data_IF_433064494796
#
_entry.id   IF_433064494796
#
_cell.length_a   1.000
_cell.length_b   1.000
_cell.length_c   1.000
_cell.angle_alpha   90.00
_cell.angle_beta   90.00
_cell.angle_gamma   90.00
#
_symmetry.space_group_name_H-M   'P 1'
#
loop_
_entity.id
_entity.type
_entity.pdbx_description
1 polymer ?
#
# COMPACT_ATOMS: atom_id res chain seq x y z
N UNK A 1 -7.77 10.33 9.75
CA UNK A 1 -8.21 9.16 10.95
C UNK A 1 -9.26 8.39 10.52
N UNK A 2 -10.64 9.12 10.41
CA UNK A 2 -11.95 8.42 9.12
C UNK A 2 -11.14 7.91 8.05
N UNK A 3 -10.30 8.23 7.15
CA UNK A 3 -10.13 7.75 5.75
C UNK A 3 -9.04 6.24 6.31
N UNK A 4 -9.04 5.80 7.62
CA UNK A 4 -8.13 4.49 7.93
C UNK A 4 -9.25 4.03 8.33
N UNK A 5 -10.48 4.07 8.23
CA UNK A 5 -12.02 3.15 8.39
C UNK A 5 -12.26 2.25 7.29
N UNK A 6 -12.32 1.21 6.97
CA UNK A 6 -12.99 0.28 6.34
C UNK A 6 -14.18 1.02 5.47
N UNK A 7 -14.93 1.00 6.07
CA UNK A 7 -16.90 2.02 5.55
C UNK A 7 -16.63 3.22 4.89
N UNK A 8 -15.07 4.11 5.27
CA UNK A 8 -14.73 5.22 4.96
C UNK A 8 -15.02 5.51 3.55
N UNK A 9 -16.41 6.56 3.43
CA UNK A 9 -16.42 7.06 1.20
C UNK A 9 -16.42 8.23 1.31
N UNK A 10 -15.34 8.96 0.52
CA UNK A 10 -14.79 10.12 0.29
C UNK A 10 -16.28 11.03 -0.46
N UNK A 11 -16.55 11.72 0.27
CA UNK A 11 -17.78 12.72 -0.39
C UNK A 11 -17.69 13.37 -1.31
N UNK A 12 -18.15 13.61 -2.24
CA UNK A 12 -18.20 14.38 -3.62
C UNK A 12 -16.85 15.21 -3.37
N UNK A 13 -17.50 16.53 -2.51
CA UNK A 13 -16.54 17.61 -2.88
C UNK A 13 -15.08 17.56 -1.71
N UNK A 14 -15.08 16.00 -1.02
CA UNK A 14 -13.54 15.79 -0.70
C UNK A 14 -12.66 15.24 -1.76
N UNK A 15 -13.64 14.31 -2.59
CA UNK A 15 -13.12 14.13 -3.91
C UNK A 15 -12.67 15.57 -4.92
N UNK A 16 -13.68 16.40 -4.48
CA UNK A 16 -13.30 17.81 -5.91
C UNK A 16 -12.30 18.55 -5.19
N UNK A 17 -11.98 18.50 -3.90
CA UNK A 17 -10.27 18.91 -3.34
C UNK A 17 -9.39 18.37 -3.21
N UNK A 18 -9.47 17.16 -3.50
CA UNK A 18 -8.20 16.14 -3.76
C UNK A 18 -8.37 16.44 -5.01
N UNK A 19 -8.81 16.11 -6.01
CA UNK A 19 -8.57 16.36 -7.37
C UNK A 19 -8.00 18.06 -7.36
N UNK A 20 -8.21 19.07 -6.93
CA UNK A 20 -7.73 20.14 -7.22
C UNK A 20 -6.34 19.95 -6.73
N UNK A 21 -5.99 19.26 -5.42
CA UNK A 21 -4.79 19.14 -4.59
C UNK A 21 -3.84 18.30 -5.70
N UNK A 22 -3.98 17.59 -6.68
CA UNK A 22 -3.35 16.94 -7.56
C UNK A 22 -3.22 17.68 -8.71
N UNK A 23 -4.39 18.64 -9.01
CA UNK A 23 -4.26 19.44 -10.22
C UNK A 23 -2.61 20.17 -9.98
N UNK A 24 -3.01 21.25 -8.65
CA UNK A 24 -1.76 22.32 -7.84
C UNK A 24 -0.53 21.40 -8.02
N UNK A 25 -0.26 20.48 -7.36
CA UNK A 25 0.69 19.46 -7.11
C UNK A 25 1.47 19.62 -8.83
N UNK A 26 0.73 18.65 -9.38
CA UNK A 26 1.38 18.42 -11.00
C UNK A 26 1.73 19.90 -11.39
N UNK A 27 0.61 20.86 -11.62
CA UNK A 27 1.50 22.17 -11.97
C UNK A 27 2.75 22.67 -11.54
N UNK A 28 2.39 22.73 -10.09
CA UNK A 28 4.00 22.87 -9.25
C UNK A 28 5.52 22.01 -9.82
N UNK A 29 5.15 21.10 -10.31
CA UNK A 29 6.16 19.68 -10.89
C UNK A 29 6.58 18.64 -10.28
N UNK A 30 5.14 18.44 -9.19
CA UNK A 30 5.32 16.67 -8.92
C UNK A 30 4.90 15.93 -10.13
N UNK A 31 6.12 15.17 -9.76
CA UNK A 31 5.59 13.66 -10.63
C UNK A 31 4.69 12.71 -11.23
N UNK A 32 3.66 13.36 -10.43
CA UNK A 32 2.20 12.51 -10.64
C UNK A 32 1.70 12.06 -8.97
N UNK A 33 1.08 11.45 -9.31
CA UNK A 33 -0.01 10.91 -7.96
C UNK A 33 -0.17 9.31 -7.79
N UNK A 34 -0.01 8.91 -6.37
CA UNK A 34 0.24 7.84 -6.14
C UNK A 34 -1.00 7.41 -4.92
N UNK A 35 -1.47 6.08 -4.60
CA UNK A 35 -2.31 5.55 -4.01
C UNK A 35 -1.42 4.15 -3.53
N UNK A 36 -1.93 3.76 -1.76
CA UNK A 36 -1.61 2.14 -1.34
C UNK A 36 -3.25 1.86 -1.19
N UNK A 37 -2.92 0.37 -1.89
CA UNK A 37 -3.96 -0.20 -1.47
C UNK A 37 -3.55 -1.80 -0.64
N UNK A 38 -1.87 -1.61 -0.48
CA UNK A 38 -1.55 -3.16 0.02
C UNK A 38 -2.05 -2.81 1.42
N UNK A 39 -2.68 -4.49 1.79
CA UNK A 39 -2.68 -4.32 3.02
C UNK A 39 -1.16 -4.73 3.93
N UNK A 40 -0.23 -4.76 3.69
CA UNK A 40 1.14 -4.46 4.40
C UNK A 40 1.25 -2.87 5.12
N UNK A 41 0.69 -2.07 4.48
CA UNK A 41 0.58 -0.87 4.48
C UNK A 41 -0.02 -0.54 5.93
N UNK A 42 0.29 -0.21 7.25
CA UNK A 42 -0.48 0.57 8.28
C UNK A 42 0.03 1.65 9.03
N UNK A 43 -0.91 2.28 9.14
CA UNK A 43 -0.47 3.16 10.74
C UNK A 43 -0.13 2.85 11.66
N UNK A 44 0.44 3.61 12.72
CA UNK A 44 1.00 2.81 13.88
C UNK A 44 -0.09 2.56 14.98
N UNK A 45 -0.99 2.56 14.96
CA UNK A 45 -2.56 1.87 15.62
C UNK A 45 -2.38 0.73 14.83
N UNK A 46 -2.25 0.50 13.78
CA UNK A 46 -2.36 -1.17 13.35
C UNK A 46 -3.39 -0.98 12.22
N UNK A 47 -4.10 -0.47 12.15
CA UNK A 47 -4.78 0.48 11.13
C UNK A 47 -4.27 0.34 9.64
N UNK A 48 -4.96 -0.21 8.40
CA UNK A 48 -4.23 0.16 6.95
C UNK A 48 -4.34 1.57 7.34
N UNK A 49 -3.51 1.83 6.11
CA UNK A 49 -3.24 3.41 5.29
C UNK A 49 -4.53 3.47 4.45
N UNK A 50 -4.94 5.16 4.44
CA UNK A 50 -6.11 5.79 3.40
C UNK A 50 -5.76 5.24 2.19
N UNK A 51 -6.25 4.88 1.62
CA UNK A 51 -6.51 4.46 0.10
C UNK A 51 -6.61 2.38 0.37
N UNK A 52 -6.51 2.03 1.13
CA UNK A 52 -6.60 0.82 1.41
C UNK A 52 -8.41 -0.11 1.33
N UNK A 53 -8.99 0.43 1.47
CA UNK A 53 -10.41 0.03 1.66
C UNK A 53 -10.96 1.44 0.21
N UNK A 54 -10.79 1.80 -0.08
CA UNK A 54 -11.27 3.01 -1.65
C UNK A 54 -11.83 2.42 -2.71
N UNK A 55 -13.12 2.61 -2.80
CA UNK A 55 -13.22 2.31 -4.26
C UNK A 55 -12.72 2.69 -5.30
N UNK A 56 -12.13 2.04 -6.48
CA UNK A 56 -11.11 2.56 -7.19
C UNK A 56 -11.76 3.92 -8.37
N UNK A 57 -12.84 4.08 -8.14
CA UNK A 57 -13.67 5.59 -8.79
C UNK A 57 -13.26 6.41 -8.14
N UNK A 58 -12.72 6.60 -6.48
CA UNK A 58 -12.14 7.67 -5.98
C UNK A 58 -10.97 8.33 -6.53
N UNK A 59 -10.04 6.95 -6.94
CA UNK A 59 -9.02 7.42 -7.72
C UNK A 59 -9.02 7.95 -9.46
N UNK A 60 -9.73 7.54 -9.84
CA UNK A 60 -10.52 8.39 -11.13
C UNK A 60 -10.66 9.83 -11.03
N UNK A 61 -11.64 10.21 -9.78
CA UNK A 61 -12.05 11.26 -9.58
C UNK A 61 -10.81 12.50 -9.48
N UNK A 62 -10.24 11.59 -8.11
CA UNK A 62 -8.63 12.52 -7.72
C UNK A 62 -7.32 12.75 -8.85
N UNK A 63 -7.44 11.60 -9.74
CA UNK A 63 -6.35 11.75 -10.56
C UNK A 63 -7.19 12.77 -11.70
N UNK A 64 -8.41 12.66 -11.93
CA UNK A 64 -8.92 12.97 -13.44
C UNK A 64 -8.50 14.36 -14.01
N UNK A 65 -7.51 15.66 -13.39
CA UNK A 65 -7.10 16.69 -13.95
C UNK A 65 -5.30 16.18 -14.39
N UNK A 66 -5.02 15.71 -14.18
CA UNK A 66 -3.75 14.51 -14.87
C UNK A 66 -3.66 14.29 -16.55
N UNK A 67 -5.20 14.58 -16.70
CA UNK A 67 -5.75 13.94 -18.03
C UNK A 67 -5.45 15.40 -18.96
N UNK A 68 -6.07 16.65 -18.45
CA UNK A 68 -5.77 18.01 -18.81
C UNK A 68 -4.57 18.88 -19.14
N UNK A 69 -4.08 18.15 -17.79
CA UNK A 69 -2.42 18.95 -18.14
C UNK A 69 -1.69 18.22 -19.02
N UNK A 70 -2.28 17.23 -19.45
CA UNK A 70 -1.11 16.15 -20.02
C UNK A 70 -0.03 15.78 -19.80
N UNK A 71 0.90 15.70 -18.49
CA UNK A 71 1.55 15.21 -17.51
C UNK A 71 1.23 14.37 -16.04
N UNK A 72 2.57 14.09 -15.46
CA UNK A 72 2.66 13.45 -14.60
C UNK A 72 1.84 11.51 -14.70
N UNK A 73 2.55 10.83 -13.76
CA UNK A 73 2.21 8.99 -13.69
C UNK A 73 1.59 8.97 -12.66
N UNK A 74 0.74 8.27 -12.78
CA UNK A 74 0.14 6.86 -11.92
C UNK A 74 0.71 6.23 -10.99
N UNK A 75 0.97 5.92 -9.77
CA UNK A 75 1.35 5.16 -9.11
C UNK A 75 0.10 4.18 -8.16
N UNK A 76 0.72 2.86 -7.76
CA UNK A 76 0.01 2.41 -6.75
C UNK A 76 0.40 1.00 -5.88
N UNK A 77 0.48 0.81 -5.01
CA UNK A 77 0.99 -0.38 -4.36
C UNK A 77 -0.45 -1.07 -4.48
N UNK A 78 -0.67 -2.28 -4.87
CA UNK A 78 -1.54 -2.91 -5.52
C UNK A 78 -2.02 -4.38 -4.32
N UNK A 79 -3.50 -4.45 -3.97
CA UNK A 79 -3.64 -5.00 -3.15
C UNK A 79 -4.17 -6.69 -3.57
N UNK A 80 -2.94 -7.31 -4.11
CA UNK A 80 -3.18 -8.85 -4.94
C UNK A 80 -4.15 -9.93 -4.49
N UNK A 81 -4.10 -9.58 -2.90
CA UNK A 81 -4.19 -11.03 -1.25
C UNK A 81 -5.65 -9.77 -1.23
N UNK A 82 -6.62 -11.42 -0.87
CA UNK A 82 -7.51 -11.21 0.13
C UNK A 82 -6.92 -11.27 1.38
N UNK A 83 -7.72 -10.27 2.46
CA UNK A 83 -7.16 -9.87 3.66
C UNK A 83 -7.27 -11.12 4.78
N UNK A 84 -7.10 -11.85 5.63
CA UNK A 84 -7.22 -13.22 6.28
C UNK A 84 -7.49 -14.69 6.10
N UNK A 85 -7.46 -14.38 4.38
CA UNK A 85 -7.88 -15.96 3.63
C UNK A 85 -7.38 -16.28 2.46
N UNK A 86 -7.17 -17.26 1.96
CA UNK A 86 -6.67 -17.02 0.45
C UNK A 86 -7.37 -16.66 -0.32
N UNK A 87 -6.87 -16.35 -1.89
CA UNK A 87 -7.68 -15.71 -2.70
C UNK A 87 -7.04 -14.68 -3.85
N UNK A 88 -7.07 -14.28 -4.88
CA UNK A 88 -6.64 -13.18 -5.56
C UNK A 88 -7.46 -12.20 -5.94
N UNK A 89 -6.95 -11.23 -6.11
CA UNK A 89 -7.55 -10.01 -6.28
C UNK A 89 -6.84 -9.32 -7.71
N UNK A 90 -5.72 -10.48 -7.99
CA UNK A 90 -4.79 -9.78 -9.21
C UNK A 90 -5.47 -9.30 -10.60
N UNK A 91 -6.55 -10.00 -11.23
CA UNK A 91 -7.56 -9.52 -12.19
C UNK A 91 -8.07 -8.66 -11.90
N UNK A 92 -8.82 -7.97 -10.65
CA UNK A 92 -9.41 -6.65 -10.24
C UNK A 92 -8.89 -5.91 -10.19
N UNK A 93 -7.82 -5.67 -9.45
CA UNK A 93 -6.67 -4.63 -9.50
C UNK A 93 -5.83 -4.52 -11.20
N UNK A 94 -5.60 -5.36 -11.57
CA UNK A 94 -5.13 -4.78 -12.85
C UNK A 94 -6.09 -4.74 -14.19
N UNK A 95 -7.51 -4.53 -13.90
CA UNK A 95 -8.22 -4.20 -14.78
C UNK A 95 -8.55 -2.82 -14.62
N UNK A 96 -8.67 -2.44 -12.84
CA UNK A 96 -9.00 -0.70 -13.12
C UNK A 96 -7.78 0.12 -13.34
N UNK A 97 -6.40 -0.47 -12.78
CA UNK A 97 -5.00 0.01 -13.22
C UNK A 97 -4.91 0.39 -14.66
N UNK A 98 -5.42 -0.09 -15.44
CA UNK A 98 -5.41 -0.50 -17.04
C UNK A 98 -6.79 0.25 -17.39
N UNK A 99 -7.96 0.62 -16.92
CA UNK A 99 -8.78 1.63 -17.09
C UNK A 99 -8.50 2.96 -17.09
N UNK A 100 -8.01 3.31 -15.68
CA UNK A 100 -7.55 4.49 -15.46
C UNK A 100 -6.48 4.87 -16.23
N UNK A 101 -5.54 4.19 -16.83
CA UNK A 101 -4.09 4.62 -17.64
C UNK A 101 -5.30 5.00 -18.72
N UNK A 102 -5.53 3.94 -19.57
CA UNK A 102 -6.90 4.62 -20.61
C UNK A 102 -7.70 5.83 -20.49
N UNK A 103 -8.33 5.92 -19.60
CA UNK A 103 -9.36 7.13 -19.57
C UNK A 103 -8.17 8.31 -19.63
N UNK A 104 -7.43 8.24 -18.56
CA UNK A 104 -6.44 9.87 -18.04
C UNK A 104 -5.53 9.62 -19.38
N UNK A 105 -5.46 9.04 -20.67
CA UNK A 105 -3.99 8.59 -21.16
C UNK A 105 -2.75 8.75 -20.28
N UNK A 106 -2.55 8.39 -19.06
CA UNK A 106 -1.20 8.58 -17.98
C UNK A 106 -0.70 7.14 -17.96
N UNK A 107 0.77 6.89 -18.15
CA UNK A 107 1.76 6.05 -17.64
C UNK A 107 0.73 5.70 -15.71
N UNK A 108 1.25 4.18 -15.83
CA UNK A 108 1.13 3.83 -14.87
C UNK A 108 2.03 2.83 -14.22
N UNK A 109 2.40 3.26 -12.94
CA UNK A 109 3.91 2.24 -12.44
C UNK A 109 3.02 1.66 -11.61
N UNK A 110 3.59 0.42 -11.18
CA UNK A 110 2.42 0.01 -9.51
C UNK A 110 3.60 -1.27 -9.22
N UNK A 111 3.87 -1.64 -7.75
CA UNK A 111 4.65 -2.45 -7.27
C UNK A 111 4.45 -3.74 -7.46
N UNK A 112 5.37 -5.00 -8.13
CA UNK A 112 5.08 -5.80 -8.38
C UNK A 112 6.09 -7.38 -7.43
N UNK A 113 5.12 -7.47 -6.34
CA UNK A 113 5.55 -8.01 -5.21
C UNK A 113 5.63 -9.52 -5.58
N UNK A 114 6.21 -10.28 -4.84
CA UNK A 114 5.94 -12.44 -4.97
C UNK A 114 5.62 -11.83 -3.00
N UNK A 115 4.30 -12.80 -3.41
CA UNK A 115 3.48 -12.87 -1.97
C UNK A 115 3.60 -14.93 -1.96
N UNK A 116 4.40 -15.25 -1.29
CA UNK A 116 4.07 -16.28 -0.59
C UNK A 116 2.96 -17.29 -0.55
N UNK A 117 2.17 -16.72 -0.23
CA UNK A 117 0.88 -17.45 -0.23
C UNK A 117 0.07 -17.38 -1.49
N UNK A 118 0.59 -16.87 -2.30
CA UNK A 118 -0.16 -16.55 -3.67
C UNK A 118 1.15 -17.22 -4.52
N UNK A 119 2.13 -18.24 -4.41
CA UNK A 119 2.80 -18.62 -5.58
C UNK A 119 3.27 -17.67 -6.70
N UNK A 120 3.12 -18.09 -7.67
CA UNK A 120 3.91 -17.19 -8.87
C UNK A 120 2.51 -16.25 -9.80
N UNK A 121 1.77 -15.60 -8.83
CA UNK A 121 1.17 -14.98 -9.54
C UNK A 121 1.66 -13.44 -9.91
N UNK A 122 2.95 -13.13 -9.53
CA UNK A 122 2.91 -11.96 -10.33
C UNK A 122 3.41 -12.57 -11.64
N UNK A 123 3.25 -14.08 -12.32
CA UNK A 123 3.15 -14.23 -14.01
C UNK A 123 2.09 -13.75 -14.40
N UNK A 124 0.97 -13.78 -13.82
CA UNK A 124 -0.43 -13.35 -13.90
C UNK A 124 -0.73 -12.02 -14.21
N UNK A 125 0.22 -11.35 -13.18
CA UNK A 125 0.49 -9.60 -12.78
C UNK A 125 0.99 -9.29 -14.21
N UNK A 126 2.03 -9.87 -15.02
CA UNK A 126 2.91 -9.31 -16.14
C UNK A 126 2.02 -9.97 -17.00
N UNK A 127 1.32 -10.70 -16.94
CA UNK A 127 0.78 -10.99 -18.31
C UNK A 127 -0.54 -10.30 -18.94
N UNK A 128 -1.40 -10.10 -17.62
CA UNK A 128 -2.34 -8.95 -17.71
C UNK A 128 -2.03 -7.91 -18.06
N UNK A 129 -0.72 -7.03 -17.44
CA UNK A 129 -0.22 -6.20 -17.66
C UNK A 129 0.39 -5.81 -19.51
N UNK A 130 0.63 -6.95 -20.27
CA UNK A 130 0.76 -7.15 -21.10
C UNK A 130 -0.33 -6.80 -22.51
N UNK A 131 -1.41 -8.10 -21.80
CA UNK A 131 -2.65 -7.56 -22.40
C UNK A 131 -3.21 -6.31 -22.74
N UNK A 132 -3.26 -5.97 -21.29
CA UNK A 132 -3.91 -4.10 -21.10
C UNK A 132 -3.02 -3.13 -21.64
N UNK A 133 -1.88 -3.24 -21.98
CA UNK A 133 -0.71 -2.13 -22.74
C UNK A 133 -1.10 -2.75 -24.42
N UNK A 134 -1.31 -3.94 -24.83
CA UNK A 134 -1.80 -3.81 -26.64
C UNK A 134 -3.00 -3.49 -26.92
N UNK A 135 -4.20 -3.13 -25.69
CA UNK A 135 -5.28 -2.25 -26.03
C UNK A 135 -5.10 -0.99 -25.29
N UNK A 136 -3.90 -0.25 -25.33
CA UNK A 136 -3.29 0.81 -25.07
C UNK A 136 -3.76 1.69 -23.51
N UNK A 137 -3.58 1.01 -22.55
CA UNK A 137 -3.07 1.40 -21.28
C UNK A 137 -1.65 1.07 -21.05
N UNK A 138 -1.18 1.67 -20.20
CA UNK A 138 0.60 1.85 -20.26
C UNK A 138 0.87 1.17 -18.56
N UNK A 139 0.69 0.28 -18.79
CA UNK A 139 0.93 -0.75 -17.54
C UNK A 139 2.74 -0.72 -17.43
N UNK A 140 3.24 -0.06 -16.01
CA UNK A 140 4.84 -0.82 -15.85
C UNK A 140 5.13 -1.54 -14.45
N UNK A 141 4.50 -2.50 -14.18
CA UNK A 141 4.97 -3.09 -13.23
C UNK A 141 6.26 -3.00 -12.38
N UNK A 142 6.93 -2.51 -11.56
CA UNK A 142 8.34 -2.65 -10.90
C UNK A 142 7.87 -3.45 -10.16
N UNK A 143 9.44 -4.43 -9.88
CA UNK A 143 9.77 -5.49 -8.85
C UNK A 143 11.28 -5.07 -8.36
N UNK A 144 11.73 -5.18 -7.34
CA UNK A 144 12.88 -5.41 -6.75
C UNK A 144 13.65 -6.56 -7.13
N UNK A 145 15.11 -6.16 -7.62
CA UNK A 145 15.46 -7.75 -7.90
C UNK A 145 16.07 -8.37 -7.17
N UNK A 146 15.83 -7.64 -5.43
CA UNK A 146 16.14 -8.53 -4.49
C UNK A 146 14.98 -8.68 -3.45
N UNK A 147 14.88 -9.72 -2.33
CA UNK A 147 14.29 -9.42 -0.88
C UNK A 147 14.87 -8.09 -0.51
N UNK A 148 13.13 -7.52 0.34
CA UNK A 148 12.80 -6.49 1.41
C UNK A 148 13.72 -7.50 2.45
N UNK A 149 14.55 -6.66 3.15
CA UNK A 149 14.86 -7.03 4.48
C UNK A 149 14.28 -5.89 5.37
N UNK A 150 14.08 -6.73 6.21
CA UNK A 150 13.66 -5.99 7.90
C UNK A 150 14.30 -6.11 8.21
N UNK A 151 14.50 -4.57 8.65
CA UNK A 151 15.23 -4.60 9.97
C UNK A 151 14.41 -4.23 11.59
N UNK A 152 14.64 -5.57 12.87
CA UNK A 152 14.40 -5.88 13.94
C UNK A 152 15.47 -4.78 14.96
N UNK A 153 14.57 -3.65 15.96
CA UNK A 153 15.33 -3.38 17.01
C UNK A 153 14.29 -3.42 18.62
N UNK A 154 14.85 -3.41 19.31
CA UNK A 154 14.40 -3.18 20.26
C UNK A 154 14.08 -1.92 20.58
N UNK A 155 14.37 -0.73 19.54
CA UNK A 155 14.36 0.51 19.95
C UNK A 155 13.07 0.54 18.38
N UNK A 156 12.73 -0.18 18.09
CA UNK A 156 11.55 -0.21 17.15
C UNK A 156 10.47 -1.37 17.43
N UNK A 157 10.38 -2.21 15.60
CA UNK A 157 9.36 -2.69 16.08
C UNK A 157 10.53 -4.70 16.54
N UNK A 158 9.87 -5.14 16.41
CA UNK A 158 10.86 -6.48 17.46
C UNK A 158 10.29 -7.79 16.60
N UNK A 159 11.02 -8.76 16.34
CA UNK A 159 10.05 -10.08 15.91
C UNK A 159 9.31 -10.75 17.31
N UNK A 160 9.51 -10.19 18.47
CA UNK A 160 8.49 -10.82 19.83
C UNK A 160 8.00 -9.74 20.29
N UNK A 161 7.12 -9.01 19.26
CA UNK A 161 5.97 -7.42 19.50
C UNK A 161 5.22 -8.13 19.98
N UNK A 162 4.41 -8.87 19.60
CA UNK A 162 3.10 -9.80 19.81
C UNK A 162 3.00 -11.07 21.08
N UNK A 163 4.17 -11.17 21.55
CA UNK A 163 4.62 -12.28 22.67
C UNK A 163 4.26 -11.41 23.94
N UNK A 164 3.16 -12.16 25.08
CA UNK A 164 2.20 -11.50 25.90
C UNK A 164 3.44 -10.38 27.02
N UNK A 165 4.62 -11.29 27.04
CA UNK A 165 5.81 -11.01 27.95
C UNK A 165 6.12 -9.60 27.78
N UNK A 166 6.45 -9.34 26.69
CA UNK A 166 7.40 -8.41 26.06
C UNK A 166 5.70 -7.34 25.80
N UNK A 167 4.97 -7.67 25.15
CA UNK A 167 3.85 -6.88 25.35
C UNK A 167 3.29 -5.60 26.28
N UNK A 168 4.12 -6.58 27.41
CA UNK A 168 3.62 -5.83 28.67
C UNK A 168 4.50 -4.15 28.98
N UNK A 169 5.46 -4.42 28.24
CA UNK A 169 7.01 -3.85 28.43
C UNK A 169 7.19 -2.68 26.70
N UNK A 170 6.26 -2.79 25.73
CA UNK A 170 6.06 -2.36 24.36
C UNK A 170 6.66 -0.75 24.57
N UNK A 171 5.30 -0.21 25.81
CA UNK A 171 4.99 1.32 25.67
C UNK A 171 6.52 1.92 26.29
N UNK A 172 7.50 1.21 26.98
CA UNK A 172 8.73 1.32 27.72
C UNK A 172 9.17 2.16 26.38
N UNK A 173 10.09 3.09 27.22
CA UNK A 173 11.51 3.55 26.25
C UNK A 173 12.65 2.80 25.81
N UNK A 174 13.31 2.93 24.86
CA UNK A 174 14.58 1.81 24.83
C UNK A 174 15.39 1.36 25.89
N UNK A 175 15.53 2.42 27.05
CA UNK A 175 16.36 2.22 28.28
C UNK A 175 15.15 0.82 29.23
N UNK A 176 14.08 1.78 29.70
CA UNK A 176 13.22 0.57 30.45
C UNK A 176 12.99 -0.86 29.36
N UNK A 177 13.15 -0.79 28.30
CA UNK A 177 12.84 -1.94 27.26
C UNK A 177 13.90 -3.28 28.33
N UNK A 178 15.15 -2.25 27.70
CA UNK A 178 16.94 -3.00 27.79
C UNK A 178 16.52 -4.04 29.31
N UNK A 179 16.17 -2.78 30.29
CA UNK A 179 16.07 -3.21 31.81
C UNK A 179 14.96 -4.56 32.39
N UNK A 180 13.83 -3.84 31.64
CA UNK A 180 13.07 -5.07 31.61
C UNK A 180 13.15 -6.68 31.14
N UNK A 181 13.83 -6.46 30.02
CA UNK A 181 14.55 -7.82 29.02
C UNK A 181 15.43 -8.78 30.28
N UNK A 182 16.28 -7.89 31.00
CA UNK A 182 17.24 -8.19 31.67
C UNK A 182 16.69 -8.83 33.12
N UNK A 183 15.47 -8.87 33.64
CA UNK A 183 14.73 -9.62 34.35
C UNK A 183 14.06 -10.81 34.44
N UNK A 184 15.02 -11.96 35.28
CA UNK A 184 15.60 -13.19 34.66
C UNK A 184 14.10 -14.08 34.31
N UNK A 185 13.04 -13.45 35.22
CA UNK A 185 11.50 -13.87 35.28
C UNK A 185 10.75 -13.46 33.99
N UNK A 186 11.03 -12.30 33.22
CA UNK A 186 10.43 -11.84 32.16
C UNK A 186 10.66 -12.50 31.07
N UNK A 187 12.80 -12.13 31.17
CA UNK A 187 13.44 -13.35 30.13
C UNK A 187 13.15 -14.60 29.71
N UNK A 188 12.47 -15.70 30.74
CA UNK A 188 11.94 -16.53 30.96
C UNK A 188 10.75 -17.27 30.13
N UNK A 189 10.03 -16.00 30.49
CA UNK A 189 8.55 -15.55 29.78
C UNK A 189 8.94 -15.33 28.60
N UNK A 190 9.51 -14.84 28.05
CA UNK A 190 9.51 -14.65 26.46
C UNK A 190 10.33 -15.68 25.77
N UNK A 191 11.11 -16.24 25.87
CA UNK A 191 12.08 -17.08 25.13
C UNK A 191 11.08 -18.98 25.33
N UNK A 192 10.20 -19.03 26.49
CA UNK A 192 9.68 -20.04 26.49
C UNK A 192 8.48 -20.06 26.22
#
# INVERSE_FOLDING_TARGET
DAACERDFVATPEQLEQMAAQVDEAVRAGAFGYSISRSLFHRVPDGRNVPGTWSDPSEFFATAAPMAAIGRGVLESAPRYNLENQPGSRVEVELAWMAEISRTLGRPFSFNLQQIGDMGDHYRRVIELAEQANDTGARLRPQITPRSVGVLFSLAANTLIDDLPAYAEIADRDLAGRLEAIREPGRRARIIE
#
